data_IF_247983734343
#
_entry.id   IF_247983734343
#
_cell.length_a   1.000
_cell.length_b   1.000
_cell.length_c   1.000
_cell.angle_alpha   90.00
_cell.angle_beta   90.00
_cell.angle_gamma   90.00
#
_symmetry.space_group_name_H-M   'P 1'
#
loop_
_entity.id
_entity.type
_entity.pdbx_description
1 polymer ?
#
# COMPACT_ATOMS: atom_id res chain seq x y z
N UNK A 1 -29.93 -89.16 15.88
CA UNK A 1 -30.47 -88.37 14.13
C UNK A 1 -29.77 -87.18 15.02
N UNK A 2 -28.72 -86.61 14.85
CA UNK A 2 -27.80 -86.17 13.95
C UNK A 2 -27.14 -85.00 14.39
N UNK A 3 -26.02 -85.22 15.39
CA UNK A 3 -24.37 -84.87 14.54
C UNK A 3 -24.32 -83.53 14.10
N UNK A 4 -22.96 -83.08 14.57
CA UNK A 4 -21.81 -82.44 14.55
C UNK A 4 -22.53 -81.03 13.81
N UNK A 5 -22.02 -79.34 14.62
CA UNK A 5 -20.73 -79.53 13.82
C UNK A 5 -20.28 -77.74 14.73
N UNK A 6 -19.50 -77.88 15.15
CA UNK A 6 -18.30 -77.11 15.70
C UNK A 6 -18.45 -75.45 15.04
N UNK A 7 -18.15 -74.40 15.26
CA UNK A 7 -18.23 -73.31 14.90
C UNK A 7 -16.86 -72.68 14.91
N UNK A 8 -16.20 -72.24 14.34
CA UNK A 8 -14.14 -72.01 14.45
C UNK A 8 -14.42 -70.35 14.79
N UNK A 9 -13.46 -70.42 16.24
CA UNK A 9 -12.72 -68.88 16.28
C UNK A 9 -11.80 -68.83 15.00
N UNK A 10 -11.96 -67.46 14.34
CA UNK A 10 -10.88 -66.77 13.95
C UNK A 10 -11.07 -65.58 13.90
N UNK A 11 -9.90 -64.66 13.85
CA UNK A 11 -9.86 -63.26 14.39
C UNK A 11 -9.62 -61.84 12.99
N UNK A 12 -10.21 -60.94 12.69
CA UNK A 12 -9.85 -60.18 11.89
C UNK A 12 -9.90 -58.80 12.78
N UNK A 13 -9.01 -57.79 12.94
CA UNK A 13 -7.92 -57.59 12.42
C UNK A 13 -8.68 -56.20 11.75
N UNK A 14 -8.64 -55.31 12.42
CA UNK A 14 -8.37 -53.38 12.33
C UNK A 14 -9.60 -53.48 10.64
N UNK A 15 -10.27 -52.56 11.04
CA UNK A 15 -10.54 -51.54 10.50
C UNK A 15 -9.60 -50.23 10.80
N UNK A 16 -8.78 -49.83 10.79
CA UNK A 16 -8.02 -48.38 11.07
C UNK A 16 -8.91 -47.58 9.93
N UNK A 17 -9.21 -45.98 10.93
CA UNK A 17 -9.74 -45.09 10.36
C UNK A 17 -8.86 -44.88 9.28
N UNK A 18 -9.04 -43.99 8.41
CA UNK A 18 -8.96 -43.35 7.14
C UNK A 18 -8.74 -41.98 7.81
N UNK A 19 -8.36 -41.53 9.12
CA UNK A 19 -8.41 -40.13 8.70
C UNK A 19 -7.60 -39.22 7.99
N UNK A 20 -8.34 -39.25 7.10
CA UNK A 20 -7.90 -38.29 6.17
C UNK A 20 -7.37 -36.86 6.51
N UNK A 21 -6.49 -36.45 7.14
CA UNK A 21 -5.43 -34.87 7.84
C UNK A 21 -5.38 -34.32 6.28
N UNK A 22 -7.14 -33.79 5.89
CA UNK A 22 -7.03 -32.02 5.72
C UNK A 22 -6.23 -31.50 6.11
N UNK A 23 -4.46 -31.34 6.24
CA UNK A 23 -3.58 -30.70 6.72
C UNK A 23 -3.81 -29.19 5.44
N UNK A 24 -4.82 -28.57 5.97
CA UNK A 24 -5.03 -27.15 5.21
C UNK A 24 -3.52 -26.78 5.02
N UNK A 25 -2.71 -27.21 4.86
CA UNK A 25 -1.23 -26.22 4.47
C UNK A 25 -2.16 -24.85 3.61
N UNK A 26 -2.40 -23.79 4.39
CA UNK A 26 -2.22 -21.99 4.37
C UNK A 26 -0.77 -21.95 3.29
N UNK A 27 -1.37 -22.30 2.32
CA UNK A 27 -0.01 -21.96 1.47
C UNK A 27 -0.05 -20.78 1.13
N UNK A 28 1.29 -20.25 1.84
CA UNK A 28 1.82 -18.70 1.83
C UNK A 28 1.91 -18.16 0.61
N UNK A 29 0.81 -16.90 0.63
CA UNK A 29 1.10 -16.72 -0.84
C UNK A 29 2.17 -16.02 -0.88
N UNK A 30 3.10 -16.17 -2.15
CA UNK A 30 4.13 -15.40 -2.12
C UNK A 30 3.77 -14.39 -3.30
N UNK A 31 5.16 -13.73 -3.00
CA UNK A 31 5.45 -12.50 -4.18
C UNK A 31 6.23 -13.07 -5.00
N UNK A 32 5.49 -13.06 -6.64
CA UNK A 32 6.14 -13.70 -7.70
C UNK A 32 6.41 -12.67 -8.69
N UNK A 33 6.81 -11.65 -8.63
CA UNK A 33 6.48 -9.85 -9.42
C UNK A 33 7.87 -9.88 -8.62
N UNK A 34 8.79 -8.82 -9.29
CA UNK A 34 10.28 -7.99 -8.60
C UNK A 34 9.12 -6.60 -8.68
N UNK A 35 9.54 -6.08 -7.71
CA UNK A 35 9.21 -5.01 -6.88
C UNK A 35 10.27 -3.92 -7.63
N UNK A 36 9.53 -2.64 -8.21
CA UNK A 36 10.55 -1.86 -8.93
C UNK A 36 11.24 -1.22 -8.68
N UNK A 37 12.36 -0.75 -9.31
CA UNK A 37 13.36 0.36 -8.70
C UNK A 37 13.02 1.24 -8.89
N UNK A 38 11.96 1.99 -9.21
CA UNK A 38 11.59 3.62 -9.11
C UNK A 38 9.80 3.15 -9.05
N UNK A 39 9.21 4.16 -8.15
CA UNK A 39 8.13 4.46 -7.92
C UNK A 39 7.96 5.75 -8.75
N UNK A 40 6.46 5.41 -10.04
CA UNK A 40 6.36 7.12 -10.58
C UNK A 40 7.09 7.74 -10.93
N UNK A 41 7.95 7.04 -11.81
CA UNK A 41 9.87 8.39 -11.82
C UNK A 41 10.70 7.96 -11.05
N UNK A 42 10.17 8.10 -9.99
CA UNK A 42 11.25 8.72 -8.62
C UNK A 42 11.93 7.11 -7.69
N UNK A 43 13.51 7.31 -7.93
CA UNK A 43 13.96 6.05 -7.29
C UNK A 43 13.48 5.64 -5.78
N UNK A 44 13.65 4.44 -5.68
CA UNK A 44 13.00 3.98 -4.76
C UNK A 44 14.24 2.30 -3.58
N UNK A 45 14.13 2.58 -2.76
CA UNK A 45 14.69 1.15 -2.07
C UNK A 45 13.67 0.40 -1.60
N UNK A 46 14.19 -0.99 -2.21
CA UNK A 46 13.10 -2.40 -2.22
C UNK A 46 12.74 -2.42 -0.98
N UNK A 47 13.60 -1.95 0.29
CA UNK A 47 12.97 -2.37 1.81
C UNK A 47 12.47 -1.31 2.67
N UNK A 48 11.43 -0.24 1.18
CA UNK A 48 10.42 1.09 1.92
C UNK A 48 9.42 0.62 1.53
N UNK A 49 9.22 -0.27 -0.25
CA UNK A 49 8.57 -0.42 -0.88
C UNK A 49 7.78 -1.99 -0.61
N UNK A 50 8.68 -2.83 -0.12
CA UNK A 50 8.14 -4.02 0.35
C UNK A 50 7.19 -4.21 0.92
N UNK A 51 7.05 -3.46 2.62
CA UNK A 51 5.62 -3.62 2.67
C UNK A 51 4.69 -3.17 2.25
N UNK A 52 4.47 -2.50 1.54
CA UNK A 52 3.13 -1.95 0.53
C UNK A 52 2.69 -3.04 -0.58
N UNK A 53 3.81 -4.08 -0.64
CA UNK A 53 3.56 -4.43 -2.06
C UNK A 53 2.71 -6.15 -1.77
N UNK A 54 1.96 -6.47 -1.44
CA UNK A 54 1.03 -7.90 -1.15
C UNK A 54 1.72 -8.40 -2.05
N UNK A 55 1.66 -10.10 -1.65
CA UNK A 55 1.79 -11.01 -2.28
C UNK A 55 0.79 -11.46 -3.62
N UNK A 56 1.12 -12.13 -4.68
CA UNK A 56 0.53 -12.10 -6.04
C UNK A 56 1.42 -12.45 -7.47
N UNK A 57 0.83 -12.20 -8.42
CA UNK A 57 1.80 -12.83 -9.58
C UNK A 57 2.40 -11.84 -10.49
N UNK A 58 1.06 -10.97 -10.77
CA UNK A 58 1.59 -9.97 -11.73
C UNK A 58 1.53 -8.77 -11.34
N UNK A 59 2.49 -7.44 -12.20
CA UNK A 59 2.71 -6.24 -11.06
C UNK A 59 2.76 -5.45 -12.23
N UNK A 60 1.54 -4.02 -12.43
CA UNK A 60 1.20 -3.59 -13.52
C UNK A 60 1.33 -1.97 -13.20
N UNK A 61 1.93 -1.19 -13.89
CA UNK A 61 1.39 0.33 -13.29
C UNK A 61 0.80 0.82 -14.16
N UNK A 62 0.11 2.20 -13.58
CA UNK A 62 -0.81 2.55 -14.76
C UNK A 62 -0.37 4.06 -13.83
N UNK A 63 -0.57 5.67 -14.85
CA UNK A 63 -0.26 6.84 -15.09
C UNK A 63 1.20 7.08 -15.32
N UNK A 64 1.38 8.39 -15.07
CA UNK A 64 2.61 9.02 -15.38
C UNK A 64 3.46 8.74 -13.92
N UNK A 65 4.92 9.59 -14.18
CA UNK A 65 5.64 10.51 -13.37
C UNK A 65 4.90 11.22 -13.07
N UNK A 66 5.48 11.08 -11.32
CA UNK A 66 5.60 12.56 -10.39
C UNK A 66 6.17 13.68 -11.42
N UNK A 67 7.28 13.35 -11.51
CA UNK A 67 8.41 14.67 -12.47
C UNK A 67 8.05 14.97 -13.99
N UNK A 68 6.30 14.81 -14.58
CA UNK A 68 6.35 14.90 -15.86
C UNK A 68 6.20 16.34 -16.01
N UNK A 69 6.41 17.20 -14.95
CA UNK A 69 6.41 18.72 -14.93
C UNK A 69 4.58 19.78 -15.12
N UNK A 70 3.93 18.79 -14.52
CA UNK A 70 2.45 19.38 -14.40
C UNK A 70 2.58 19.69 -13.16
N UNK A 71 1.51 20.29 -12.38
CA UNK A 71 1.01 21.15 -11.42
C UNK A 71 0.99 19.93 -10.18
N UNK A 72 -0.04 18.68 -10.83
CA UNK A 72 0.02 17.32 -10.17
C UNK A 72 -0.18 16.10 -11.78
N UNK A 73 0.39 15.26 -10.47
CA UNK A 73 0.62 14.21 -11.35
C UNK A 73 0.21 12.89 -10.48
N UNK A 74 -0.08 11.53 -11.13
CA UNK A 74 -0.37 10.55 -10.35
C UNK A 74 -0.12 9.55 -11.22
N UNK A 75 0.63 7.92 -10.48
CA UNK A 75 0.47 6.60 -10.81
C UNK A 75 0.24 5.78 -9.58
N UNK A 76 0.03 4.47 -9.99
CA UNK A 76 -1.12 3.54 -9.56
C UNK A 76 -0.27 2.13 -9.83
N UNK A 77 0.01 1.41 -8.86
CA UNK A 77 -0.04 0.20 -8.75
C UNK A 77 -0.71 -0.83 -8.18
N UNK A 78 -0.77 -2.22 -9.37
CA UNK A 78 -1.46 -2.59 -9.51
C UNK A 78 -0.70 -4.40 -9.00
N UNK A 79 -1.45 -4.62 -8.38
CA UNK A 79 -1.12 -6.98 -8.08
C UNK A 79 -1.93 -7.55 -8.48
N UNK A 80 -1.89 -8.24 -10.05
CA UNK A 80 -3.37 -9.20 -10.48
C UNK A 80 -4.56 -8.19 -10.75
N UNK A 81 -4.21 -7.25 -11.06
CA UNK A 81 -5.33 -6.01 -11.58
C UNK A 81 -6.00 -5.45 -10.50
N UNK A 82 -5.75 -5.46 -8.65
CA UNK A 82 -5.78 -4.94 -7.71
C UNK A 82 -5.01 -3.78 -7.48
N UNK A 83 -5.47 -2.36 -6.92
CA UNK A 83 -4.92 -1.34 -6.74
C UNK A 83 -4.03 -1.48 -5.40
N UNK A 84 -2.56 -2.00 -5.34
CA UNK A 84 -2.01 -1.36 -4.22
C UNK A 84 -1.57 -0.51 -3.26
N UNK A 85 -1.29 0.20 -4.53
CA UNK A 85 -0.80 1.56 -3.83
C UNK A 85 -0.75 2.85 -4.96
N UNK A 86 -1.24 4.15 -4.34
CA UNK A 86 -1.52 5.06 -5.46
C UNK A 86 -0.55 5.81 -5.00
N UNK A 87 0.15 6.97 -5.97
CA UNK A 87 0.99 7.63 -5.32
C UNK A 87 0.06 8.87 -6.13
N UNK A 88 0.23 10.51 -5.64
CA UNK A 88 -0.33 11.71 -6.84
C UNK A 88 0.54 12.43 -6.09
N UNK A 89 1.42 13.31 -6.75
CA UNK A 89 2.26 14.82 -6.14
C UNK A 89 1.09 15.98 -6.56
N UNK A 90 1.42 17.30 -5.62
CA UNK A 90 0.95 18.54 -6.56
C UNK A 90 1.79 19.58 -5.87
N UNK A 91 1.73 20.94 -6.44
CA UNK A 91 2.14 21.77 -5.73
C UNK A 91 0.89 23.17 -5.55
N UNK A 92 1.63 23.63 -4.48
CA UNK A 92 0.11 25.07 -3.99
C UNK A 92 1.17 25.74 -3.57
N UNK A 93 0.49 26.95 -4.11
CA UNK A 93 1.13 28.40 -3.85
C UNK A 93 1.47 28.91 -2.51
N UNK A 94 0.26 28.08 -1.73
CA UNK A 94 0.32 28.06 -0.37
C UNK A 94 1.08 27.88 0.47
N UNK A 95 1.75 27.93 1.85
CA UNK A 95 2.17 26.96 2.89
C UNK A 95 1.47 26.43 3.93
N UNK A 96 1.30 25.21 3.03
CA UNK A 96 0.14 24.24 3.66
C UNK A 96 0.61 23.03 4.56
N UNK A 97 -0.04 22.55 5.52
CA UNK A 97 0.49 21.64 6.30
C UNK A 97 -0.19 20.08 5.83
N UNK A 98 0.40 19.52 6.31
CA UNK A 98 0.32 17.99 6.04
C UNK A 98 -1.53 18.10 6.03
N UNK A 99 -2.03 18.47 7.34
CA UNK A 99 -3.52 18.04 7.63
C UNK A 99 -4.77 19.09 7.05
N UNK A 100 -3.97 20.16 6.35
CA UNK A 100 -4.93 21.35 5.70
C UNK A 100 -4.76 20.44 3.99
N UNK A 101 -3.66 19.79 3.41
CA UNK A 101 -4.01 19.18 2.41
C UNK A 101 -4.89 17.66 2.30
N UNK A 102 -4.79 17.00 3.47
CA UNK A 102 -4.99 15.74 3.67
C UNK A 102 -7.13 16.07 3.72
N UNK A 103 -7.28 17.19 4.55
CA UNK A 103 -8.64 17.49 4.95
C UNK A 103 -9.66 18.33 3.36
N UNK A 104 -8.81 18.32 2.61
CA UNK A 104 -9.53 18.95 1.40
C UNK A 104 -10.47 17.52 0.61
N UNK A 105 -9.75 16.26 1.29
CA UNK A 105 -10.35 14.88 0.57
C UNK A 105 -11.14 14.30 1.33
N UNK A 106 -11.39 14.89 2.54
CA UNK A 106 -11.72 14.39 3.71
C UNK A 106 -13.22 14.39 4.31
N UNK A 107 -14.67 13.99 4.53
CA UNK A 107 -15.14 14.67 4.21
C UNK A 107 -15.85 15.19 5.83
N UNK A 108 -15.98 16.50 5.89
CA UNK A 108 -15.74 17.54 6.93
C UNK A 108 -16.26 17.17 8.63
N UNK A 109 -17.19 16.23 8.14
CA UNK A 109 -17.55 15.17 9.16
C UNK A 109 -16.93 14.14 10.10
N UNK A 110 -15.62 13.87 9.37
CA UNK A 110 -14.51 13.08 9.59
C UNK A 110 -13.22 13.21 9.78
N UNK A 111 -13.42 15.26 9.60
CA UNK A 111 -11.70 15.56 9.74
C UNK A 111 -11.39 15.31 11.52
N UNK A 112 -11.96 15.02 12.59
CA UNK A 112 -11.29 14.67 13.47
C UNK A 112 -10.62 13.01 13.73
N UNK A 113 -10.78 12.30 12.17
CA UNK A 113 -10.03 10.68 12.39
C UNK A 113 -8.32 11.33 12.10
N UNK A 114 -8.39 12.44 11.31
CA UNK A 114 -7.61 12.93 10.80
C UNK A 114 -6.10 12.72 11.95
N UNK A 115 -4.85 12.05 11.19
CA UNK A 115 -3.77 11.81 12.23
C UNK A 115 -2.91 12.34 12.38
N UNK A 116 -2.11 12.96 12.45
CA UNK A 116 -1.21 14.03 12.28
C UNK A 116 0.14 13.50 12.88
N UNK A 117 1.27 13.27 12.00
CA UNK A 117 2.87 13.09 13.18
C UNK A 117 3.47 14.07 13.56
N UNK A 118 4.14 14.20 14.56
CA UNK A 118 4.36 15.38 15.50
C UNK A 118 5.42 16.05 14.96
N UNK A 119 5.80 15.88 13.81
CA UNK A 119 6.39 16.71 12.89
C UNK A 119 5.26 17.86 11.46
N UNK A 120 4.40 17.09 12.10
CA UNK A 120 2.70 18.54 11.19
C UNK A 120 3.12 17.83 9.65
N UNK A 121 4.35 17.81 9.14
CA UNK A 121 4.70 17.21 7.79
C UNK A 121 3.92 15.78 7.25
N UNK A 122 3.22 15.23 8.32
CA UNK A 122 2.68 13.71 7.39
C UNK A 122 1.34 13.89 8.53
N UNK A 123 0.20 13.34 7.85
CA UNK A 123 -1.28 13.38 8.33
C UNK A 123 -1.49 11.89 7.56
N UNK A 124 -2.41 11.74 8.00
CA UNK A 124 -3.21 10.11 7.97
C UNK A 124 -4.79 10.15 7.72
N UNK A 125 -5.14 9.20 6.91
CA UNK A 125 -6.63 9.36 7.05
C UNK A 125 -6.93 7.72 6.47
N UNK A 126 -7.45 6.89 6.57
CA UNK A 126 -7.78 5.42 6.53
C UNK A 126 -7.20 5.07 4.80
N UNK A 127 -6.39 4.41 5.15
CA UNK A 127 -5.37 4.30 3.85
C UNK A 127 -5.06 5.43 3.32
N UNK A 128 -5.18 6.57 3.75
CA UNK A 128 -3.99 7.76 2.67
C UNK A 128 -2.82 8.04 3.92
N UNK A 129 -2.17 8.78 3.41
CA UNK A 129 -0.65 9.49 4.02
C UNK A 129 -1.10 10.86 2.65
N UNK A 130 -0.65 11.87 3.66
CA UNK A 130 -0.15 12.97 2.85
C UNK A 130 1.25 13.43 3.52
N UNK A 131 2.05 13.59 2.74
CA UNK A 131 3.52 14.35 3.33
C UNK A 131 3.54 15.62 2.98
N UNK A 132 3.94 16.89 3.37
CA UNK A 132 4.48 18.05 2.83
C UNK A 132 5.59 18.29 2.88
N UNK A 133 6.35 18.81 1.50
CA UNK A 133 7.89 19.63 2.19
C UNK A 133 7.70 21.06 1.13
N UNK A 134 8.57 21.77 1.47
CA UNK A 134 8.79 23.19 1.13
C UNK A 134 8.91 23.05 -0.36
N UNK A 135 8.55 23.73 -0.82
CA UNK A 135 9.06 24.16 -2.53
C UNK A 135 9.08 25.42 -2.82
N UNK A 136 9.93 25.62 -3.58
CA UNK A 136 10.39 26.80 -4.23
C UNK A 136 11.00 26.98 -5.18
N UNK A 137 11.45 28.30 -6.35
CA UNK A 137 11.58 27.93 -7.52
C UNK A 137 10.90 27.04 -8.78
N UNK A 138 9.98 26.57 -8.56
CA UNK A 138 9.24 26.24 -9.31
C UNK A 138 7.81 26.35 -9.35
N UNK A 139 6.87 26.63 -10.36
CA UNK A 139 6.00 26.83 -10.92
C UNK A 139 4.73 26.15 -10.09
N UNK A 140 3.95 26.36 -9.45
CA UNK A 140 2.72 25.85 -8.93
C UNK A 140 1.37 24.90 -9.87
N UNK A 141 1.49 26.50 -10.63
CA UNK A 141 0.53 25.89 -12.07
C UNK A 141 0.59 26.47 -13.28
N UNK A 142 0.09 26.40 -14.45
CA UNK A 142 0.45 26.97 -15.89
C UNK A 142 0.20 28.53 -16.26
N UNK A 143 -0.39 28.93 -14.70
CA UNK A 143 0.27 30.93 -14.85
C UNK A 143 1.64 30.93 -14.02
N UNK A 144 2.07 30.15 -13.32
CA UNK A 144 3.63 30.67 -13.31
C UNK A 144 3.77 31.21 -11.57
N UNK A 145 2.87 30.77 -11.11
CA UNK A 145 2.65 31.38 -9.91
C UNK A 145 3.88 30.44 -9.11
N UNK A 146 4.60 30.99 -8.17
CA UNK A 146 5.55 30.78 -7.22
C UNK A 146 4.88 29.48 -6.21
N UNK A 147 5.38 27.90 -6.20
CA UNK A 147 5.35 26.70 -5.06
C UNK A 147 5.88 26.70 -4.16
N UNK A 148 5.03 27.05 -2.50
CA UNK A 148 5.71 27.25 -1.64
C UNK A 148 5.24 25.90 -1.09
N UNK A 149 4.44 24.83 -1.64
CA UNK A 149 4.49 23.58 -0.57
C UNK A 149 4.11 22.18 -1.94
N UNK A 150 5.00 21.38 -1.73
CA UNK A 150 5.01 20.18 -2.54
C UNK A 150 4.52 19.16 -1.59
N UNK A 151 2.88 18.43 -2.06
CA UNK A 151 2.13 17.66 -1.25
C UNK A 151 2.45 16.04 -2.20
N UNK A 152 3.13 15.05 -1.21
CA UNK A 152 2.85 13.85 -2.08
C UNK A 152 1.57 13.59 -1.15
N UNK A 153 0.53 12.34 -2.27
CA UNK A 153 -0.45 11.75 -1.05
C UNK A 153 0.04 10.44 -1.70
N UNK A 154 -0.87 9.37 -0.95
CA UNK A 154 -0.41 7.82 -1.05
C UNK A 154 -1.28 7.01 -0.89
N UNK A 155 -2.13 6.46 -1.32
CA UNK A 155 -3.09 5.37 -1.01
C UNK A 155 -2.89 4.37 -1.05
N UNK A 156 -3.09 3.17 -0.30
CA UNK A 156 -3.25 1.47 -0.17
C UNK A 156 -4.80 1.10 -0.68
N UNK A 157 -4.99 0.42 -1.35
CA UNK A 157 -5.94 -0.42 -1.15
C UNK A 157 -6.40 -1.68 -0.91
N UNK A 158 -7.60 -1.38 -0.17
CA UNK A 158 -8.24 -2.85 0.52
C UNK A 158 -6.78 -3.74 1.51
N UNK A 159 -6.63 -2.84 2.14
CA UNK A 159 -5.96 -3.58 3.55
C UNK A 159 -6.62 -4.56 4.33
N UNK A 160 -6.00 -5.59 4.99
CA UNK A 160 -6.29 -6.36 5.37
C UNK A 160 -6.52 -5.60 7.26
N UNK A 161 -5.45 -4.85 7.02
CA UNK A 161 -5.76 -3.78 8.72
C UNK A 161 -5.31 -2.53 8.26
N UNK A 162 -6.04 -2.08 8.38
CA UNK A 162 -6.44 -0.15 8.18
C UNK A 162 -4.77 0.31 9.38
N UNK A 163 -4.70 -0.22 10.48
CA UNK A 163 -4.28 0.95 11.65
C UNK A 163 -2.23 0.08 11.02
N UNK A 164 -2.28 -1.17 10.73
CA UNK A 164 -0.72 -1.39 9.84
C UNK A 164 -0.53 -1.00 8.43
N UNK A 165 -2.07 -0.42 7.85
CA UNK A 165 -1.34 -0.24 6.62
C UNK A 165 -1.14 1.67 6.65
N UNK A 166 -1.59 1.99 8.20
CA UNK A 166 -1.77 3.55 8.37
C UNK A 166 0.20 3.29 8.94
N UNK A 167 0.56 2.76 9.76
CA UNK A 167 1.73 2.42 10.19
C UNK A 167 3.02 2.40 8.89
N UNK A 168 2.47 1.83 7.58
CA UNK A 168 3.13 1.61 6.45
C UNK A 168 3.41 2.69 5.61
N UNK A 169 2.22 2.97 5.98
CA UNK A 169 2.06 4.35 4.62
C UNK A 169 2.94 5.80 5.57
N UNK A 170 2.83 5.82 6.75
CA UNK A 170 3.46 6.96 7.68
C UNK A 170 4.86 6.71 7.15
N UNK A 171 5.68 5.25 7.54
CA UNK A 171 7.23 4.92 7.41
C UNK A 171 7.30 5.02 5.75
N UNK A 172 6.58 4.66 4.66
CA UNK A 172 6.75 5.00 3.56
C UNK A 172 6.90 6.95 3.16
N UNK A 173 5.87 7.84 3.47
CA UNK A 173 5.59 8.94 2.92
C UNK A 173 6.71 9.38 3.62
N UNK A 174 7.68 9.12 4.80
CA UNK A 174 8.23 10.17 5.48
C UNK A 174 10.09 9.49 4.79
N UNK A 175 10.22 8.66 4.04
CA UNK A 175 11.10 8.00 3.54
C UNK A 175 11.06 8.61 2.32
N UNK A 176 9.85 8.79 1.43
CA UNK A 176 9.52 8.77 0.20
C UNK A 176 9.65 10.39 0.30
N UNK A 177 9.36 11.27 0.58
CA UNK A 177 8.63 12.73 0.04
C UNK A 177 9.80 13.02 -0.06
N UNK A 178 10.88 13.59 0.68
CA UNK A 178 11.92 14.11 -0.34
C UNK A 178 12.78 13.60 -1.12
N UNK A 179 12.72 12.26 -1.54
CA UNK A 179 12.90 12.32 -2.95
C UNK A 179 12.12 12.21 -4.01
N UNK A 180 10.79 12.62 -3.62
CA UNK A 180 9.66 12.95 -4.31
C UNK A 180 9.89 14.00 -4.87
N UNK A 181 9.67 14.94 -4.07
CA UNK A 181 10.16 16.52 -3.84
C UNK A 181 11.09 17.02 -4.42
N UNK A 182 12.40 16.30 -4.27
CA UNK A 182 13.64 16.12 -5.04
C UNK A 182 13.61 16.32 -6.32
N UNK A 183 12.33 14.98 -7.38
CA UNK A 183 12.55 15.00 -8.12
C UNK A 183 11.25 15.56 -9.38
N UNK A 184 10.80 16.68 -8.48
CA UNK A 184 9.67 17.75 -8.94
C UNK A 184 10.56 18.86 -9.21
N UNK A 185 11.86 19.08 -8.28
CA UNK A 185 12.55 20.50 -8.64
C UNK A 185 12.42 21.26 -7.04
N UNK A 186 11.76 20.60 -6.35
CA UNK A 186 11.65 21.45 -4.88
C UNK A 186 12.77 20.16 -4.11
#
# INVERSE_FOLDING_TARGET
>A
MDDLQRIPKRPTWALLAVLALLCGCSAEQTVQYDLPKSLCGVPVTRTVIEPLFPPGKDLTQTGGALTDGQDQSSCSYLVDGNTVLSLSDQRYQEKLAARDVLAKTVPGSQAKEITVSSSGRIATYRGHAVGVADCSGVPSDVEGEEARTYALTVGVGNPHNWQEAQTKLTKFTRAFLGAAAKADGC
#
